data_IF_939773552705
#
_entry.id   IF_939773552705
#
_cell.length_a   1.000
_cell.length_b   1.000
_cell.length_c   1.000
_cell.angle_alpha   90.00
_cell.angle_beta   90.00
_cell.angle_gamma   90.00
#
_symmetry.space_group_name_H-M   'P 1'
#
loop_
_entity.id
_entity.type
_entity.pdbx_description
1 polymer ?
#
# COMPACT_ATOMS: atom_id res chain seq x y z
N UNK A 1 13.14 8.14 -10.38
CA UNK A 1 13.71 8.78 -12.03
C UNK A 1 12.31 8.61 -12.51
N UNK A 2 11.31 9.98 -12.39
CA UNK A 2 10.25 10.22 -12.72
C UNK A 2 9.94 10.29 -14.51
N UNK A 3 11.73 10.32 -14.83
CA UNK A 3 11.51 10.34 -16.12
C UNK A 3 11.29 8.95 -16.73
N UNK A 4 9.95 8.49 -17.37
CA UNK A 4 10.32 7.16 -18.50
C UNK A 4 10.49 7.66 -19.24
N UNK A 5 11.87 6.73 -19.72
CA UNK A 5 12.79 6.83 -20.77
C UNK A 5 11.99 6.17 -22.07
N UNK A 6 10.80 5.65 -21.89
CA UNK A 6 9.75 4.76 -22.73
C UNK A 6 8.45 5.54 -23.01
N UNK A 7 7.80 5.69 -24.10
CA UNK A 7 6.49 6.54 -24.34
C UNK A 7 5.21 6.09 -23.10
N UNK A 8 4.80 7.17 -23.01
CA UNK A 8 3.40 7.12 -21.94
C UNK A 8 1.92 7.44 -22.74
N UNK A 9 0.89 6.88 -22.68
CA UNK A 9 -0.28 7.62 -22.90
C UNK A 9 -1.04 7.73 -21.70
N UNK A 10 -2.01 9.19 -21.67
CA UNK A 10 -2.86 9.42 -20.96
C UNK A 10 -4.28 8.16 -20.86
N UNK A 11 -4.36 7.58 -22.58
CA UNK A 11 -5.58 6.92 -22.24
C UNK A 11 -4.89 5.14 -22.90
N UNK A 12 -5.38 4.26 -22.88
CA UNK A 12 -5.51 3.03 -23.39
C UNK A 12 -5.78 3.33 -24.83
N UNK A 13 -5.03 2.81 -25.57
CA UNK A 13 -5.03 2.76 -27.04
C UNK A 13 -3.83 1.87 -27.42
N UNK A 14 -3.79 1.08 -28.43
CA UNK A 14 -3.67 -0.07 -29.22
C UNK A 14 -2.76 -0.86 -28.13
N UNK A 15 -1.56 -1.23 -28.01
CA UNK A 15 -0.65 -1.72 -27.63
C UNK A 15 -0.08 -1.15 -26.14
N UNK A 16 -0.90 0.41 -26.09
CA UNK A 16 -0.45 0.72 -24.11
C UNK A 16 -1.85 0.29 -23.55
N UNK A 17 -1.65 -0.95 -23.53
CA UNK A 17 -3.12 -1.63 -22.10
C UNK A 17 -2.69 -2.06 -21.37
N UNK A 18 -1.37 -1.45 -20.76
CA UNK A 18 -0.83 -1.86 -19.04
C UNK A 18 -1.39 -0.48 -18.24
N UNK A 19 -1.89 -0.40 -17.50
CA UNK A 19 -2.12 1.00 -16.95
C UNK A 19 -0.98 1.30 -15.45
N UNK A 20 -0.31 2.22 -15.19
CA UNK A 20 0.67 2.38 -14.35
C UNK A 20 -0.19 3.69 -13.60
N UNK A 21 0.08 3.37 -11.89
CA UNK A 21 0.16 4.69 -11.29
C UNK A 21 0.90 4.96 -10.88
N UNK A 22 1.28 6.55 -10.86
CA UNK A 22 2.27 7.52 -10.53
C UNK A 22 1.73 8.82 -9.63
N UNK A 23 2.53 9.19 -9.17
CA UNK A 23 2.32 10.30 -8.15
C UNK A 23 1.27 10.90 -7.89
N UNK A 24 0.74 11.59 -9.43
CA UNK A 24 -0.25 12.84 -9.62
C UNK A 24 -1.41 12.14 -10.61
N UNK A 25 -1.31 10.39 -10.90
CA UNK A 25 -2.20 10.10 -10.94
C UNK A 25 -2.17 8.84 -11.88
N UNK A 26 -2.51 8.53 -13.01
CA UNK A 26 -2.17 7.65 -14.09
C UNK A 26 -2.23 7.60 -15.49
N UNK A 27 -1.21 6.32 -16.10
CA UNK A 27 -0.70 6.66 -17.37
C UNK A 27 -0.91 4.99 -18.01
N UNK A 28 -0.98 5.03 -19.18
CA UNK A 28 -1.03 3.73 -20.13
C UNK A 28 0.75 3.58 -20.68
N UNK A 29 1.16 2.30 -20.37
CA UNK A 29 2.55 2.17 -21.32
C UNK A 29 2.36 0.63 -21.90
N UNK A 30 2.78 0.56 -22.65
CA UNK A 30 3.07 -1.25 -23.72
C UNK A 30 3.97 -1.81 -22.31
N UNK A 31 3.25 -3.37 -21.76
CA UNK A 31 3.53 -3.95 -20.93
C UNK A 31 5.15 -4.25 -21.09
N UNK A 32 5.54 -4.47 -22.80
CA UNK A 32 7.16 -4.51 -22.85
C UNK A 32 7.62 -3.46 -21.99
N UNK A 33 7.09 -2.08 -21.81
CA UNK A 33 8.28 -1.62 -21.18
C UNK A 33 8.49 -1.89 -19.79
N UNK A 34 7.61 -2.89 -19.31
CA UNK A 34 7.78 -3.11 -17.51
C UNK A 34 9.07 -4.08 -17.10
N UNK A 35 9.84 -3.28 -16.97
CA UNK A 35 12.06 -4.04 -16.73
C UNK A 35 11.55 -4.67 -15.39
N UNK A 36 10.58 -4.45 -14.61
CA UNK A 36 11.01 -5.13 -13.00
C UNK A 36 9.60 -5.40 -12.51
N UNK A 37 9.53 -7.02 -12.50
CA UNK A 37 8.20 -7.55 -11.63
C UNK A 37 7.16 -7.51 -12.69
N UNK A 38 7.78 -7.98 -13.69
CA UNK A 38 6.53 -7.89 -15.25
C UNK A 38 5.43 -8.84 -14.45
N UNK A 39 6.01 -10.05 -14.01
CA UNK A 39 5.60 -11.10 -13.62
C UNK A 39 4.15 -11.10 -12.68
N UNK A 40 4.11 -10.22 -12.38
CA UNK A 40 3.54 -9.19 -11.10
C UNK A 40 2.19 -8.42 -11.68
N UNK A 41 2.04 -8.58 -13.08
CA UNK A 41 1.79 -7.02 -13.66
C UNK A 41 0.00 -8.01 -13.45
N UNK A 42 -0.75 -9.45 -13.37
CA UNK A 42 -1.47 -10.07 -13.93
C UNK A 42 -2.21 -10.63 -12.06
N UNK A 43 -1.25 -10.18 -11.35
CA UNK A 43 -1.58 -10.01 -9.71
C UNK A 43 -2.41 -9.07 -9.06
N UNK A 44 -3.01 -9.25 -8.43
CA UNK A 44 -3.67 -8.38 -7.36
C UNK A 44 -2.45 -7.89 -6.75
N UNK A 45 -2.52 -6.81 -6.30
CA UNK A 45 -1.50 -5.60 -5.48
C UNK A 45 -1.98 -5.20 -4.48
N UNK A 46 -1.30 -4.83 -3.40
CA UNK A 46 -1.78 -3.32 -2.72
C UNK A 46 -0.61 -2.41 -3.00
N UNK A 47 -1.35 -0.86 -3.31
CA UNK A 47 -0.39 0.58 -2.84
C UNK A 47 -0.56 1.05 -1.86
N UNK A 48 0.48 1.61 -1.52
CA UNK A 48 1.11 2.30 -0.65
C UNK A 48 1.96 3.81 -1.01
N UNK A 49 1.18 5.27 -1.28
CA UNK A 49 2.08 5.67 -1.45
C UNK A 49 3.55 5.91 -0.46
N UNK A 50 4.55 5.93 -0.89
CA UNK A 50 6.02 6.31 -0.45
C UNK A 50 6.23 7.14 0.36
N UNK A 51 5.71 8.28 -0.13
CA UNK A 51 5.65 9.73 0.70
C UNK A 51 4.26 9.82 1.84
N UNK A 52 4.87 9.58 3.05
CA UNK A 52 3.83 9.96 4.31
C UNK A 52 3.72 11.48 3.97
N UNK A 53 2.58 11.82 5.00
CA UNK A 53 1.79 12.92 5.14
C UNK A 53 2.37 13.40 6.67
N UNK A 54 3.67 13.68 7.07
CA UNK A 54 4.01 14.06 8.59
C UNK A 54 3.23 14.79 9.42
N UNK A 55 1.77 15.44 9.52
CA UNK A 55 1.10 15.83 9.77
C UNK A 55 -0.04 15.24 10.21
N UNK A 56 -0.52 13.57 9.11
CA UNK A 56 -1.41 13.43 9.03
C UNK A 56 -1.78 12.11 9.55
N UNK A 57 -2.19 10.84 8.55
CA UNK A 57 -2.34 9.00 9.20
C UNK A 57 -1.38 8.77 8.90
N UNK A 58 0.11 9.30 8.90
CA UNK A 58 1.04 8.47 8.79
C UNK A 58 1.62 7.74 7.26
N UNK A 59 0.40 6.66 7.30
CA UNK A 59 0.41 6.14 5.65
C UNK A 59 -0.34 6.86 5.23
N UNK A 60 -0.03 6.80 3.64
CA UNK A 60 -1.01 7.31 2.98
C UNK A 60 -1.90 6.58 2.42
N UNK A 61 -3.04 6.36 1.92
CA UNK A 61 -4.25 6.05 1.54
C UNK A 61 -3.91 4.55 0.53
N UNK A 62 -3.97 3.06 1.01
CA UNK A 62 -3.55 1.97 0.90
C UNK A 62 -4.86 1.75 -0.21
N UNK A 63 -4.69 1.22 -1.54
CA UNK A 63 -5.48 0.98 -2.70
C UNK A 63 -5.23 -0.11 -3.39
N UNK A 64 -6.18 -0.58 -3.67
CA UNK A 64 -6.31 -2.00 -4.55
C UNK A 64 -5.79 -1.85 -6.06
N UNK A 65 -4.60 -2.65 -6.90
CA UNK A 65 -4.56 -2.51 -8.02
C UNK A 65 -4.66 -4.02 -8.71
N UNK A 66 -5.47 -3.57 -9.77
CA UNK A 66 -6.38 -4.62 -9.92
C UNK A 66 -5.35 -5.54 -11.48
N UNK A 67 -5.22 -6.49 -11.72
CA UNK A 67 -4.36 -7.69 -13.04
C UNK A 67 -4.66 -6.15 -13.59
N UNK A 68 -3.74 -6.50 -14.99
CA UNK A 68 -3.38 -6.00 -15.96
C UNK A 68 -2.71 -4.47 -15.61
N UNK A 69 -2.37 -4.12 -13.97
CA UNK A 69 -1.54 -2.77 -13.72
C UNK A 69 -0.20 -2.81 -13.12
N UNK A 70 0.24 -1.93 -13.05
CA UNK A 70 2.04 -1.55 -12.44
C UNK A 70 1.92 -0.25 -11.80
N UNK A 71 2.97 -0.28 -11.00
CA UNK A 71 3.24 1.54 -10.51
C UNK A 71 4.25 1.68 -10.64
N UNK A 72 4.89 3.25 -10.26
CA UNK A 72 6.12 3.90 -10.20
C UNK A 72 6.41 3.34 -9.10
N UNK A 73 8.13 3.87 -8.89
CA UNK A 73 8.05 4.01 -7.77
C UNK A 73 8.03 5.10 -6.19
N UNK A 74 7.14 5.55 -7.22
CA UNK A 74 6.47 6.40 -5.90
C UNK A 74 5.07 5.62 -4.90
N UNK A 75 4.97 4.07 -5.29
CA UNK A 75 4.43 3.22 -4.50
C UNK A 75 5.35 2.02 -3.26
N UNK A 76 5.16 2.03 -2.54
CA UNK A 76 5.34 0.71 -2.12
C UNK A 76 3.97 -0.38 -2.36
N UNK A 77 4.91 -1.57 -2.80
CA UNK A 77 3.98 -2.69 -3.29
C UNK A 77 3.82 -4.13 -2.54
N UNK A 78 2.73 -4.33 -2.71
CA UNK A 78 2.03 -5.81 -1.95
C UNK A 78 1.79 -6.54 -2.90
N UNK A 79 2.40 -7.85 -3.11
CA UNK A 79 1.93 -8.08 -4.33
C UNK A 79 1.12 -9.87 -3.59
N UNK A 80 -0.16 -9.73 -3.86
CA UNK A 80 -1.22 -10.95 -3.42
C UNK A 80 -0.82 -11.97 -4.11
N UNK A 81 -1.89 -13.16 -4.03
CA UNK A 81 -2.57 -13.24 -5.44
C UNK A 81 -3.27 -12.82 -6.57
N UNK A 82 -4.54 -14.43 -6.94
CA UNK A 82 -5.33 -14.21 -7.74
C UNK A 82 -6.50 -13.52 -6.82
N UNK A 83 -6.90 -13.51 -5.66
CA UNK A 83 -7.83 -13.24 -4.96
C UNK A 83 -7.60 -11.56 -4.32
N UNK A 84 -8.98 -10.92 -5.04
CA UNK A 84 -9.49 -10.08 -5.15
C UNK A 84 -9.50 -9.62 -3.18
N UNK A 85 -9.95 -10.27 -2.70
CA UNK A 85 -10.91 -10.63 -1.24
C UNK A 85 -9.40 -10.14 -0.81
N UNK A 86 -8.46 -10.87 -0.50
CA UNK A 86 -7.10 -10.97 -0.06
C UNK A 86 -6.90 -9.23 -0.17
N UNK A 87 -6.52 -9.06 -1.03
CA UNK A 87 -6.23 -7.66 -1.49
C UNK A 87 -6.94 -6.80 -0.69
N UNK A 88 -8.08 -6.72 -0.74
CA UNK A 88 -9.14 -5.75 0.20
C UNK A 88 -9.16 -6.16 1.53
N UNK A 89 -8.65 -7.42 1.84
CA UNK A 89 -8.88 -7.59 3.60
C UNK A 89 -7.48 -6.86 4.23
N UNK A 90 -6.01 -6.85 3.13
CA UNK A 90 -4.94 -6.04 3.49
C UNK A 90 -4.72 -4.83 3.26
N UNK A 91 -5.84 -4.04 2.40
CA UNK A 91 -6.18 -2.49 2.33
C UNK A 91 -6.72 -2.63 4.02
N UNK A 92 -7.93 -3.12 4.46
CA UNK A 92 -8.56 -2.81 5.99
C UNK A 92 -7.14 -2.67 6.70
N UNK A 93 -6.62 -4.11 7.00
CA UNK A 93 -5.59 -3.99 7.87
C UNK A 93 -4.62 -3.21 8.07
N UNK A 94 -4.07 -2.20 6.61
CA UNK A 94 -3.52 -1.70 6.82
C UNK A 94 -3.48 -0.08 7.12
N UNK A 95 -5.32 0.16 7.01
CA UNK A 95 -6.13 0.97 7.70
C UNK A 95 -6.18 1.15 8.77
N UNK A 96 -6.03 0.13 10.08
CA UNK A 96 -5.78 0.20 11.48
C UNK A 96 -4.55 0.92 12.13
N UNK A 97 -5.74 1.64 13.00
CA UNK A 97 -4.51 2.65 13.64
C UNK A 97 -3.19 1.61 14.12
N UNK A 98 -3.42 0.42 14.48
CA UNK A 98 -2.42 -0.23 15.20
C UNK A 98 -1.21 -0.66 14.06
N UNK A 99 -1.61 -1.29 13.13
CA UNK A 99 -0.76 -0.84 12.10
C UNK A 99 -0.05 0.32 11.80
N UNK A 100 -0.40 1.58 11.98
CA UNK A 100 -0.19 2.66 11.45
C UNK A 100 0.71 3.44 12.68
N UNK A 101 0.58 2.88 14.12
CA UNK A 101 1.59 2.94 14.71
C UNK A 101 2.94 2.31 14.35
N UNK A 102 2.59 1.60 14.17
CA UNK A 102 4.04 0.33 14.44
C UNK A 102 4.88 0.92 13.34
N UNK A 103 4.11 1.38 11.81
CA UNK A 103 4.92 2.09 10.93
C UNK A 103 5.48 3.81 11.46
N UNK A 104 4.63 4.26 12.08
CA UNK A 104 5.11 5.37 12.79
C UNK A 104 6.17 5.49 13.57
N UNK A 105 6.17 4.92 14.87
CA UNK A 105 7.36 3.90 15.73
C UNK A 105 8.82 3.74 14.98
N UNK A 106 8.67 3.75 13.16
CA UNK A 106 9.64 3.21 12.97
C UNK A 106 10.13 4.02 11.78
N UNK A 107 8.84 5.03 11.81
CA UNK A 107 9.55 5.74 10.29
C UNK A 107 9.92 7.17 11.14
N UNK A 108 11.71 7.37 10.37
CA UNK A 108 12.54 8.83 11.03
C UNK A 108 12.14 9.89 9.85
N UNK A 109 11.68 9.80 8.67
CA UNK A 109 11.84 10.49 7.39
C UNK A 109 10.29 10.60 6.75
N UNK A 110 10.24 11.26 6.11
CA UNK A 110 8.90 11.37 5.18
C UNK A 110 9.02 10.71 4.22
N UNK A 111 10.15 9.03 4.11
CA UNK A 111 10.53 8.81 2.82
C UNK A 111 9.49 6.99 3.68
N UNK A 112 8.84 6.72 2.97
CA UNK A 112 8.09 5.41 3.50
C UNK A 112 8.80 4.05 2.80
N UNK A 113 10.16 4.22 2.87
CA UNK A 113 11.21 3.02 2.75
C UNK A 113 10.24 1.29 3.47
N UNK A 114 10.23 0.23 2.40
CA UNK A 114 9.98 -0.99 2.75
C UNK A 114 10.27 -1.43 4.18
N UNK A 115 11.65 -1.11 5.04
CA UNK A 115 11.91 -0.82 6.15
C UNK A 115 11.30 -0.34 7.10
N UNK A 116 10.38 0.55 6.99
CA UNK A 116 9.24 0.99 8.07
C UNK A 116 8.19 0.32 8.29
N UNK A 117 8.15 -1.14 7.65
CA UNK A 117 6.95 -2.12 8.30
C UNK A 117 7.81 -3.24 8.87
N UNK A 118 8.82 -3.24 9.32
CA UNK A 118 9.61 -4.46 9.79
C UNK A 118 9.06 -4.76 10.85
N UNK A 119 8.19 -3.59 11.53
CA UNK A 119 7.73 -4.39 12.80
C UNK A 119 6.12 -4.69 12.47
N UNK A 120 5.68 -4.07 11.27
CA UNK A 120 4.10 -4.85 10.98
C UNK A 120 4.20 -6.52 11.01
N UNK A 121 3.61 -7.68 11.51
CA UNK A 121 3.19 -8.53 11.38
C UNK A 121 2.63 -9.14 10.63
N UNK A 122 2.76 -9.57 9.69
CA UNK A 122 1.84 -10.35 8.53
C UNK A 122 0.73 -11.19 9.40
N UNK A 123 -0.50 -11.09 8.57
CA UNK A 123 -1.46 -12.01 9.37
C UNK A 123 -2.02 -12.46 7.90
N UNK A 124 -2.98 -13.39 8.20
CA UNK A 124 -4.00 -14.10 7.62
C UNK A 124 -4.95 -13.38 6.83
N UNK A 125 -4.80 -13.08 5.61
CA UNK A 125 -5.23 -12.13 4.69
C UNK A 125 -7.05 -12.77 4.16
N UNK A 126 -7.06 -14.13 4.64
CA UNK A 126 -8.61 -14.61 4.23
C UNK A 126 -9.65 -13.96 5.07
N UNK A 127 -9.51 -13.01 5.95
CA UNK A 127 -10.37 -12.62 6.76
C UNK A 127 -9.93 -10.89 7.07
N UNK A 128 -11.05 -10.03 6.71
CA UNK A 128 -10.88 -8.65 7.18
C UNK A 128 -9.81 -8.45 8.65
N UNK A 129 -9.17 -7.66 8.82
CA UNK A 129 -8.82 -6.77 10.68
C UNK A 129 -9.02 -5.80 10.80
N UNK A 130 -9.76 -5.42 12.28
CA UNK A 130 -9.72 -4.29 12.73
C UNK A 130 -8.95 -3.97 13.89
N UNK A 131 -9.10 -2.82 14.56
CA UNK A 131 -8.41 -2.45 15.58
C UNK A 131 -8.26 -3.44 16.65
N UNK A 132 -9.84 -3.54 17.22
CA UNK A 132 -10.10 -4.24 18.10
C UNK A 132 -9.43 -6.03 18.20
N UNK A 133 -9.40 -6.49 17.15
CA UNK A 133 -9.06 -7.74 16.82
C UNK A 133 -7.70 -7.64 17.05
N UNK A 134 -6.52 -7.00 16.78
CA UNK A 134 -5.35 -6.65 16.60
C UNK A 134 -5.09 -6.37 18.01
N UNK A 135 -5.37 -5.73 19.16
CA UNK A 135 -5.47 -5.35 20.50
C UNK A 135 -5.70 -6.51 21.03
N UNK A 136 -6.45 -7.03 20.77
CA UNK A 136 -6.81 -9.03 21.71
C UNK A 136 -6.24 -9.96 21.36
N UNK A 137 -5.71 -9.92 19.75
CA UNK A 137 -4.52 -10.70 18.91
C UNK A 137 -3.00 -10.63 20.21
N UNK A 138 -2.73 -9.20 20.07
CA UNK A 138 -1.55 -9.13 20.83
C UNK A 138 -1.46 -8.53 22.15
N UNK A 139 -2.40 -8.97 22.73
CA UNK A 139 -2.72 -8.89 24.31
C UNK A 139 -2.21 -7.56 24.73
N UNK A 140 -2.70 -5.73 23.93
CA UNK A 140 -2.31 -4.65 24.37
C UNK A 140 -3.15 -4.54 25.69
N UNK A 141 -2.69 -3.98 26.76
CA UNK A 141 -3.31 -3.01 27.48
C UNK A 141 -3.92 -1.43 27.36
N UNK A 142 -4.80 -1.49 28.44
CA UNK A 142 -6.07 0.01 28.04
C UNK A 142 -5.11 1.20 28.02
N UNK A 143 -3.81 1.43 28.77
CA UNK A 143 -3.22 2.70 28.68
C UNK A 143 -2.25 2.23 27.17
N UNK A 144 -1.93 1.28 26.95
CA UNK A 144 -1.24 1.08 25.12
C UNK A 144 -2.63 1.58 24.23
N UNK A 145 -3.50 0.95 24.02
CA UNK A 145 -4.58 0.85 23.43
C UNK A 145 -4.91 2.99 23.67
N UNK A 146 -4.73 2.80 24.52
CA UNK A 146 -5.17 4.87 24.52
C UNK A 146 -3.76 5.65 24.09
N UNK A 147 -2.80 4.93 24.06
CA UNK A 147 -1.59 5.55 23.56
C UNK A 147 -1.71 6.03 22.09
N UNK A 148 -2.02 4.47 21.80
CA UNK A 148 -2.23 4.22 20.03
C UNK A 148 -3.36 5.27 19.38
N UNK A 149 -4.70 5.45 20.22
CA UNK A 149 -5.40 6.08 19.61
C UNK A 149 -5.56 7.23 19.63
N UNK A 150 -4.79 7.61 20.95
CA UNK A 150 -4.45 9.17 21.18
C UNK A 150 -3.36 9.71 19.62
N UNK A 151 -2.37 9.19 19.34
CA UNK A 151 -1.45 9.38 18.74
C UNK A 151 -1.96 9.14 17.11
N UNK A 152 -2.62 8.30 17.08
CA UNK A 152 -2.94 7.92 15.45
C UNK A 152 -4.57 8.23 14.81
N UNK A 153 -4.75 8.96 14.19
CA UNK A 153 -6.46 9.64 13.84
C UNK A 153 -7.02 8.33 12.92
N UNK A 154 -8.51 8.08 12.50
CA UNK A 154 -8.88 7.28 12.02
C UNK A 154 -8.41 7.36 10.51
N UNK A 155 -8.50 6.15 9.70
CA UNK A 155 -8.46 6.19 8.18
C UNK A 155 -9.64 5.63 7.64
N UNK A 156 -10.21 6.59 6.87
CA UNK A 156 -12.22 6.04 6.15
C UNK A 156 -11.35 5.90 4.63
#
# INVERSE_FOLDING_TARGET
DGSSSFPVRKKSVGNFDTKVYIAHGECWIERNNVVRNAQDIDRYKVLIPRSGNPGGTILGKPKVSEPGTCSSNTYNVFILGDNREEADNLVTYLKTRFVRYLVAIRTSTQDMAPKTFEFVPVQDWSRPWNDDDLYEKYGLTDDEISAIEATIPVMD
#
